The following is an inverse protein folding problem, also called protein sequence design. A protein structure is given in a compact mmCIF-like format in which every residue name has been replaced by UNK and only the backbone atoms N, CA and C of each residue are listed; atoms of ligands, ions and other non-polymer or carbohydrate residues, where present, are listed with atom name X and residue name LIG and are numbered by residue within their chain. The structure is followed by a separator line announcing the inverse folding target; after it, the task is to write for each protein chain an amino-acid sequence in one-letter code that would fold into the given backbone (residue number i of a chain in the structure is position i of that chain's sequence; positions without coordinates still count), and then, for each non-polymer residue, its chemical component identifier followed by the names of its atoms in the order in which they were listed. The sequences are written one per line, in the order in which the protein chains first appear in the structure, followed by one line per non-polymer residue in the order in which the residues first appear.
data_IF_166820170569
#
_entry.id   IF_166820170569
#
_cell.length_a   1.000
_cell.length_b   1.000
_cell.length_c   1.000
_cell.angle_alpha   90.00
_cell.angle_beta   90.00
_cell.angle_gamma   90.00
#
_symmetry.space_group_name_H-M   'P 1'
#
loop_
_entity.id
_entity.type
_entity.pdbx_description
1 polymer ?
#
# COMPACT_ATOMS: atom_id res chain seq x y z
N UNK A 1 -20.85 32.44 8.76
CA UNK A 1 -20.50 32.15 7.52
C UNK A 1 -21.50 32.88 6.29
N UNK A 2 -21.00 33.19 5.70
CA UNK A 2 -21.71 34.24 4.80
C UNK A 2 -21.72 34.17 3.43
N UNK A 3 -22.65 35.10 2.35
CA UNK A 3 -22.74 34.53 1.02
C UNK A 3 -21.53 34.54 0.66
N UNK A 4 -20.29 35.21 0.59
CA UNK A 4 -19.08 35.30 -0.21
C UNK A 4 -18.39 33.73 0.11
N UNK A 5 -18.37 33.11 0.83
CA UNK A 5 -18.29 31.57 1.10
C UNK A 5 -18.47 30.68 0.38
N UNK A 6 -19.75 30.59 -0.38
CA UNK A 6 -20.81 30.26 -1.16
C UNK A 6 -20.35 30.65 -2.68
N UNK A 7 -19.53 31.47 -2.33
CA UNK A 7 -19.20 32.02 -4.28
C UNK A 7 -18.21 32.01 -4.86
N UNK A 8 -17.35 31.71 -3.69
CA UNK A 8 -15.90 30.94 -3.75
C UNK A 8 -15.68 29.38 -4.13
N UNK A 9 -16.12 28.85 -3.59
CA UNK A 9 -16.41 27.53 -3.18
C UNK A 9 -16.97 26.88 -4.68
N UNK A 10 -17.90 28.04 -5.36
CA UNK A 10 -18.28 26.87 -6.87
C UNK A 10 -16.75 27.42 -7.68
N UNK A 11 -16.46 28.91 -7.63
CA UNK A 11 -15.35 29.03 -8.23
C UNK A 11 -13.94 28.45 -8.56
N UNK A 12 -13.90 27.57 -7.39
CA UNK A 12 -12.51 27.05 -6.79
C UNK A 12 -12.79 25.55 -7.62
N UNK A 13 -13.79 24.90 -7.39
CA UNK A 13 -14.67 23.76 -7.78
C UNK A 13 -14.28 23.96 -9.17
N UNK A 14 -14.67 25.01 -10.29
CA UNK A 14 -14.60 24.72 -11.54
C UNK A 14 -13.06 24.92 -11.90
N UNK A 15 -12.22 25.54 -10.88
CA UNK A 15 -10.49 25.96 -11.07
C UNK A 15 -10.08 24.13 -11.70
N UNK A 16 -10.41 23.90 -9.92
CA UNK A 16 -10.08 22.26 -9.96
C UNK A 16 -10.40 21.65 -10.63
N UNK A 17 -11.20 21.40 -11.18
CA UNK A 17 -11.76 20.18 -12.34
C UNK A 17 -10.91 21.13 -13.51
N UNK A 18 -11.01 22.20 -13.66
CA UNK A 18 -10.23 22.53 -15.19
C UNK A 18 -8.95 22.25 -15.37
N UNK A 19 -8.09 22.34 -13.73
CA UNK A 19 -6.43 22.29 -13.87
C UNK A 19 -6.04 20.85 -13.08
N UNK A 20 -7.40 20.23 -13.03
CA UNK A 20 -6.84 18.57 -12.40
C UNK A 20 -7.36 17.67 -13.92
N UNK A 21 -7.96 18.32 -15.03
CA UNK A 21 -8.16 17.69 -16.40
C UNK A 21 -7.16 18.30 -17.03
N UNK A 22 -5.98 19.11 -16.61
CA UNK A 22 -4.90 19.38 -17.51
C UNK A 22 -3.90 18.92 -17.04
N UNK A 23 -3.60 18.41 -15.79
CA UNK A 23 -3.00 17.57 -15.08
C UNK A 23 -2.93 16.07 -15.11
N UNK A 24 -4.10 15.68 -15.71
CA UNK A 24 -4.47 13.85 -16.41
C UNK A 24 -4.28 13.83 -17.77
N UNK A 25 -4.38 15.01 -18.40
CA UNK A 25 -3.59 14.75 -20.08
C UNK A 25 -2.13 14.39 -20.01
N UNK A 26 -2.20 12.89 -20.22
CA UNK A 26 -0.71 12.71 -20.78
C UNK A 26 0.46 13.44 -22.00
N UNK A 27 -0.86 13.10 -22.96
CA UNK A 27 -0.79 14.11 -24.40
C UNK A 27 -0.08 15.68 -24.19
N UNK A 28 -0.23 15.94 -23.12
CA UNK A 28 0.24 17.56 -23.07
C UNK A 28 1.66 17.88 -22.70
N UNK A 29 2.37 18.78 -22.70
CA UNK A 29 3.24 18.77 -22.75
C UNK A 29 3.87 19.05 -21.03
N UNK A 30 4.64 18.54 -20.59
CA UNK A 30 4.93 18.38 -19.32
C UNK A 30 5.62 19.72 -18.31
N UNK A 31 5.66 20.46 -19.66
CA UNK A 31 5.84 22.68 -18.73
C UNK A 31 3.78 22.80 -18.36
N UNK A 32 3.04 21.93 -19.33
CA UNK A 32 1.75 22.67 -18.93
C UNK A 32 1.32 21.97 -17.61
N UNK A 33 2.13 20.73 -17.61
CA UNK A 33 1.21 19.64 -16.43
C UNK A 33 1.53 20.04 -15.20
N UNK A 34 3.18 21.00 -15.23
CA UNK A 34 3.30 21.36 -14.23
C UNK A 34 3.47 22.23 -13.77
N UNK A 35 2.62 23.29 -14.92
CA UNK A 35 1.62 24.50 -14.63
C UNK A 35 0.60 24.25 -13.62
N UNK A 36 -0.31 22.87 -14.46
CA UNK A 36 -1.61 23.18 -13.51
C UNK A 36 -1.09 22.41 -11.89
N UNK A 37 -0.20 21.83 -11.42
CA UNK A 37 0.60 21.07 -10.63
C UNK A 37 0.51 22.31 -9.45
N UNK A 38 1.10 23.47 -10.05
CA UNK A 38 1.34 24.60 -9.12
C UNK A 38 -0.38 25.67 -8.79
N UNK A 39 -1.21 25.43 -9.96
CA UNK A 39 -2.09 26.12 -9.70
C UNK A 39 -3.13 25.51 -8.51
N UNK A 40 -3.19 23.97 -8.51
CA UNK A 40 -3.42 23.04 -7.73
C UNK A 40 -3.13 23.33 -6.36
N UNK A 41 -1.62 23.01 -6.33
CA UNK A 41 -1.17 24.04 -5.17
C UNK A 41 -1.78 25.24 -4.43
N UNK A 42 -1.92 25.87 -5.39
CA UNK A 42 -2.46 27.58 -5.00
C UNK A 42 -3.78 27.61 -4.05
N UNK A 43 -5.22 26.55 -4.75
CA UNK A 43 -6.11 26.23 -4.55
C UNK A 43 -5.99 25.72 -3.06
N UNK A 44 -5.30 24.65 -3.35
CA UNK A 44 -5.12 24.22 -1.73
C UNK A 44 -5.92 23.49 -0.88
N UNK A 45 -7.72 23.75 -1.58
CA UNK A 45 -8.54 22.63 -1.20
C UNK A 45 -8.53 21.64 -1.01
N UNK A 46 -9.47 20.68 -0.49
CA UNK A 46 -9.25 19.10 -0.21
C UNK A 46 -9.64 18.43 -1.78
N UNK A 47 -9.93 18.81 -2.46
CA UNK A 47 -11.11 18.65 -4.22
C UNK A 47 -9.14 18.87 -4.89
N UNK A 48 -8.33 20.11 -4.26
CA UNK A 48 -7.37 20.26 -4.82
C UNK A 48 -6.37 19.70 -5.07
N UNK A 49 -6.08 18.81 -3.53
CA UNK A 49 -5.28 17.55 -3.63
C UNK A 49 -5.57 16.22 -4.08
N UNK A 50 -7.12 16.15 -4.02
CA UNK A 50 -7.39 14.30 -4.51
C UNK A 50 -6.92 15.10 -6.17
N UNK A 51 -7.05 16.20 -6.50
CA UNK A 51 -7.21 16.02 -8.17
C UNK A 51 -5.40 16.07 -8.29
N UNK A 52 -4.54 16.88 -7.50
CA UNK A 52 -3.41 16.58 -7.34
C UNK A 52 -2.74 15.18 -7.59
N UNK A 53 -3.02 14.31 -6.32
CA UNK A 53 -2.90 13.16 -5.97
C UNK A 53 -3.34 11.88 -7.61
N UNK A 54 -4.19 12.16 -8.24
CA UNK A 54 -4.25 11.33 -9.84
C UNK A 54 -3.36 11.44 -10.46
N UNK A 55 -2.43 12.64 -10.25
CA UNK A 55 -0.88 12.35 -11.43
C UNK A 55 0.07 11.38 -11.06
N UNK A 56 -0.58 10.61 -9.75
CA UNK A 56 0.08 9.47 -9.62
C UNK A 56 -0.76 7.84 -10.26
N UNK A 57 -1.45 8.19 -11.06
CA UNK A 57 -2.35 7.01 -11.41
C UNK A 57 -1.84 6.59 -13.38
N UNK A 58 -1.41 7.00 -13.88
CA UNK A 58 -0.92 7.02 -15.28
C UNK A 58 1.00 7.53 -15.36
N UNK A 59 1.70 6.92 -16.16
CA UNK A 59 3.18 7.26 -16.47
C UNK A 59 2.91 7.55 -17.84
N UNK A 60 3.87 8.59 -18.01
CA UNK A 60 4.34 9.40 -19.00
C UNK A 60 5.22 8.47 -19.73
N UNK A 61 5.22 8.91 -21.33
CA UNK A 61 6.34 7.50 -22.20
C UNK A 61 7.52 8.53 -21.58
N UNK A 62 8.09 9.74 -21.52
CA UNK A 62 9.57 10.26 -21.08
C UNK A 62 9.64 10.16 -19.62
N UNK A 63 10.10 8.91 -19.11
CA UNK A 63 10.44 8.42 -17.90
C UNK A 63 10.88 9.46 -17.08
N UNK A 64 12.04 10.20 -17.20
CA UNK A 64 12.47 11.01 -16.17
C UNK A 64 11.38 12.12 -16.00
N UNK A 65 11.17 12.82 -17.30
CA UNK A 65 9.88 13.80 -16.57
C UNK A 65 8.21 13.34 -15.60
N UNK A 66 8.27 12.09 -16.29
CA UNK A 66 7.26 11.12 -15.29
C UNK A 66 7.94 11.25 -13.97
N UNK A 67 8.73 11.32 -13.72
CA UNK A 67 9.25 10.85 -11.81
C UNK A 67 9.34 11.88 -11.47
N UNK A 68 10.02 13.22 -12.01
CA UNK A 68 10.06 14.73 -11.80
C UNK A 68 8.80 15.19 -11.26
N UNK A 69 7.44 14.58 -11.92
CA UNK A 69 6.38 15.29 -11.85
C UNK A 69 5.48 15.04 -10.77
N UNK A 70 6.04 13.57 -10.56
CA UNK A 70 5.29 12.34 -9.64
C UNK A 70 6.24 12.97 -8.18
N UNK A 71 7.67 13.27 -7.86
CA UNK A 71 8.45 13.94 -7.33
C UNK A 71 7.77 15.34 -7.01
N UNK A 72 7.87 16.46 -7.98
CA UNK A 72 7.34 17.70 -7.26
C UNK A 72 5.56 17.76 -6.75
N UNK A 73 4.89 16.78 -7.30
CA UNK A 73 3.56 16.57 -6.37
C UNK A 73 3.65 16.18 -5.09
N UNK A 74 4.59 14.97 -5.38
CA UNK A 74 4.80 15.35 -3.65
C UNK A 74 5.59 16.26 -2.86
N UNK A 75 6.14 16.72 -3.56
CA UNK A 75 7.02 17.92 -2.59
C UNK A 75 5.75 19.02 -2.12
N UNK A 76 5.26 19.37 -3.32
CA UNK A 76 3.70 20.17 -2.79
C UNK A 76 2.78 19.99 -2.00
N UNK A 77 2.58 18.57 -2.11
CA UNK A 77 1.53 18.20 -1.15
C UNK A 77 1.90 17.79 0.46
N UNK A 78 3.38 17.81 0.52
CA UNK A 78 3.95 17.91 1.79
C UNK A 78 4.00 19.19 2.31
N UNK A 79 4.53 20.20 1.19
CA UNK A 79 4.00 21.58 1.44
C UNK A 79 2.97 22.27 2.18
N UNK A 80 2.16 21.98 1.84
CA UNK A 80 0.39 22.06 1.88
C UNK A 80 0.41 21.03 3.09
N UNK A 81 1.20 20.57 4.21
CA UNK A 81 0.92 19.84 5.35
C UNK A 81 -0.52 19.62 5.36
N UNK A 82 -0.82 19.82 6.56
CA UNK A 82 -1.99 19.16 7.66
C UNK A 82 -3.02 19.68 6.86
N UNK A 83 -3.21 20.75 6.06
CA UNK A 83 -4.51 20.72 4.69
C UNK A 83 -4.62 19.92 3.94
N UNK A 84 -3.79 19.26 3.80
CA UNK A 84 -3.62 17.86 2.76
C UNK A 84 -4.23 16.30 3.32
N UNK A 85 -4.38 16.69 4.57
CA UNK A 85 -4.81 15.14 5.15
C UNK A 85 -6.13 14.30 4.88
N UNK A 86 -7.17 15.51 4.71
CA UNK A 86 -8.13 14.90 4.15
C UNK A 86 -8.04 14.10 2.85
N UNK A 87 -7.97 15.32 2.05
CA UNK A 87 -7.96 14.83 0.44
C UNK A 87 -7.08 13.31 0.46
N UNK A 88 -5.75 13.53 1.59
CA UNK A 88 -4.96 12.36 0.97
C UNK A 88 -6.11 11.11 1.76
N UNK A 89 -6.66 11.21 2.58
CA UNK A 89 -7.36 10.27 3.10
C UNK A 89 -8.30 9.69 2.40
N UNK A 90 -9.20 10.71 1.60
CA UNK A 90 -10.27 10.37 0.84
C UNK A 90 -10.06 9.73 -0.49
N UNK A 91 -8.96 10.00 -0.97
CA UNK A 91 -7.52 9.42 -2.25
C UNK A 91 -7.46 8.58 -1.65
N UNK A 92 -6.82 8.06 -0.37
CA UNK A 92 -6.57 6.72 -0.56
C UNK A 92 -7.70 5.63 0.32
N UNK A 93 -8.90 6.04 0.43
CA UNK A 93 -9.86 5.11 0.24
C UNK A 93 -10.62 4.58 -0.84
N UNK A 94 -10.53 5.74 -1.95
CA UNK A 94 -11.00 5.29 -3.45
C UNK A 94 -10.12 4.70 -4.31
N UNK A 95 -8.78 4.75 -4.51
CA UNK A 95 -7.94 4.39 -5.38
C UNK A 95 -7.18 3.54 -5.45
N UNK A 96 -6.69 2.94 -6.04
CA UNK A 96 -5.23 2.29 -6.26
C UNK A 96 -4.27 2.12 -6.24
N UNK A 97 -3.87 3.11 -6.49
CA UNK A 97 -2.76 4.48 -7.05
C UNK A 97 -1.98 4.74 -5.48
N UNK A 98 -1.76 3.85 -4.42
CA UNK A 98 -1.42 4.07 -3.29
C UNK A 98 -0.37 4.35 -2.67
N UNK A 99 1.30 4.17 -3.06
CA UNK A 99 2.23 4.27 -2.72
C UNK A 99 2.29 5.60 -2.17
N UNK A 100 2.72 6.24 -3.63
CA UNK A 100 2.81 8.36 -3.33
C UNK A 100 1.81 8.77 -2.25
N UNK A 101 0.41 8.40 -2.25
CA UNK A 101 -0.37 9.44 -1.53
C UNK A 101 0.52 8.65 0.45
N UNK A 102 0.53 7.22 0.06
CA UNK A 102 0.52 7.23 1.69
C UNK A 102 2.24 7.46 1.94
N UNK A 103 2.82 7.51 1.23
CA UNK A 103 4.15 7.85 1.54
C UNK A 103 4.53 9.83 1.62
N UNK A 104 3.73 10.36 1.38
CA UNK A 104 3.38 11.73 1.29
C UNK A 104 2.14 11.41 2.94
N UNK A 105 1.24 11.09 3.20
CA UNK A 105 0.21 11.30 4.08
C UNK A 105 1.55 10.68 5.50
N UNK A 106 1.96 9.72 5.27
CA UNK A 106 3.50 9.75 6.29
C UNK A 106 4.12 10.67 6.87
N UNK A 107 4.50 11.49 5.85
CA UNK A 107 5.85 12.40 5.97
C UNK A 107 5.18 13.70 6.69
N UNK A 108 3.91 13.57 6.70
CA UNK A 108 3.07 14.64 6.88
C UNK A 108 2.29 14.21 8.73
N UNK A 109 1.70 13.15 9.19
CA UNK A 109 1.00 12.90 10.23
C UNK A 109 1.75 11.80 11.08
N UNK A 110 3.18 11.13 10.31
CA UNK A 110 3.77 10.42 10.47
C UNK A 110 3.46 8.48 10.46
N UNK A 111 3.40 7.85 11.20
CA UNK A 111 3.23 6.43 10.59
C UNK A 111 1.99 5.87 11.41
N UNK A 112 1.74 6.17 12.75
CA UNK A 112 1.03 5.63 13.35
C UNK A 112 -0.71 6.17 12.69
N UNK A 113 -0.54 7.59 12.81
CA UNK A 113 -1.64 7.75 11.67
C UNK A 113 -1.99 7.96 9.92
N UNK A 114 -0.89 7.32 9.60
CA UNK A 114 -0.68 6.86 8.09
C UNK A 114 -1.35 5.46 8.21
N UNK A 115 -0.87 4.60 9.02
CA UNK A 115 -1.41 3.29 9.39
C UNK A 115 -2.65 3.23 9.44
N UNK A 116 -3.49 4.42 10.44
CA UNK A 116 -4.82 4.09 10.87
C UNK A 116 -5.38 4.29 9.85
N UNK A 117 -5.13 5.75 9.08
CA UNK A 117 -5.64 5.34 7.58
C UNK A 117 -6.04 4.48 6.33
N UNK A 118 -5.03 3.56 6.47
CA UNK A 118 -5.08 2.47 5.44
C UNK A 118 -5.51 1.46 5.96
N UNK A 119 -5.72 1.33 7.23
CA UNK A 119 -6.55 0.08 8.18
C UNK A 119 -8.07 0.55 8.00
N UNK A 120 -8.64 2.02 8.07
CA UNK A 120 -9.55 2.00 7.77
C UNK A 120 -10.24 2.19 6.63
N UNK A 121 -9.22 2.70 5.48
CA UNK A 121 -9.75 1.80 4.04
C UNK A 121 -9.87 0.89 3.71
N UNK A 122 -9.02 0.11 4.64
CA UNK A 122 -9.30 -1.47 4.51
C UNK A 122 -10.55 -2.06 4.88
N UNK A 123 -10.98 -1.69 6.52
CA UNK A 123 -11.77 -1.83 6.82
C UNK A 123 -13.14 -1.43 5.86
N UNK A 124 -13.25 -0.70 5.33
CA UNK A 124 -14.43 0.40 4.21
C UNK A 124 -14.34 -0.31 2.95
N UNK A 125 -13.57 -1.66 2.68
CA UNK A 125 -13.69 -2.04 1.22
C UNK A 125 -15.14 -2.96 1.26
N UNK A 126 -15.82 -3.09 0.69
CA UNK A 126 -16.85 -4.07 1.37
C UNK A 126 -16.75 -5.06 -0.22
N UNK A 127 -15.85 -6.23 -0.39
CA UNK A 127 -16.36 -7.09 -1.30
C UNK A 127 -17.39 -7.42 -1.50
N UNK A 128 -18.18 -7.28 -2.67
CA UNK A 128 -19.37 -7.68 -3.40
C UNK A 128 -19.04 -8.23 -5.10
N UNK A 129 -18.96 -9.47 -4.85
CA UNK A 129 -18.40 -10.36 -5.97
C UNK A 129 -17.18 -10.03 -6.44
N UNK A 130 -16.27 -9.56 -5.82
CA UNK A 130 -14.55 -9.49 -6.43
C UNK A 130 -14.28 -8.29 -6.89
N UNK A 131 -15.32 -7.39 -6.89
CA UNK A 131 -15.54 -5.67 -7.60
C UNK A 131 -14.03 -4.72 -7.43
N UNK A 132 -13.84 -5.00 -5.76
CA UNK A 132 -12.70 -4.17 -4.80
C UNK A 132 -11.49 -5.35 -4.64
N UNK A 133 -11.04 -6.47 -5.26
CA UNK A 133 -9.84 -7.62 -5.19
C UNK A 133 -8.84 -6.22 -5.40
N UNK A 134 -8.94 -5.60 -6.49
CA UNK A 134 -7.76 -4.83 -6.88
C UNK A 134 -6.96 -3.97 -5.71
N UNK A 135 -8.49 -3.55 -5.38
CA UNK A 135 -8.00 -2.02 -4.52
C UNK A 135 -7.73 -2.82 -2.67
N UNK A 136 -8.34 -4.13 -2.49
CA UNK A 136 -7.87 -4.72 -1.28
C UNK A 136 -6.36 -5.22 -1.22
N UNK A 137 -5.53 -5.63 -2.67
CA UNK A 137 -5.05 -6.00 -2.58
C UNK A 137 -3.93 -4.44 -2.35
N UNK A 138 -4.27 -4.00 -3.04
CA UNK A 138 -3.18 -2.59 -3.40
C UNK A 138 -3.04 -2.35 -2.09
N UNK A 139 -4.06 -2.00 -1.04
CA UNK A 139 -4.03 -1.53 0.62
C UNK A 139 -3.18 -2.80 1.22
N UNK A 140 -3.11 -4.16 1.05
CA UNK A 140 -2.56 -5.12 2.08
C UNK A 140 -0.83 -4.84 1.66
N UNK A 141 -1.06 -4.50 0.12
CA UNK A 141 0.72 -4.27 -0.09
C UNK A 141 1.32 -2.89 0.57
N UNK A 142 0.29 -2.01 0.52
CA UNK A 142 0.98 -0.75 1.40
C UNK A 142 0.81 -0.87 2.80
N UNK A 143 -0.04 -2.37 3.08
CA UNK A 143 0.77 -1.96 4.79
C UNK A 143 2.05 -2.65 5.33
N UNK A 144 2.81 -3.23 4.43
CA UNK A 144 4.16 -3.13 4.70
C UNK A 144 5.06 -2.69 5.51
N UNK A 145 4.28 -1.36 4.87
CA UNK A 145 5.53 0.19 5.36
C UNK A 145 5.22 0.12 6.58
N UNK A 146 4.54 -0.37 7.58
CA UNK A 146 3.73 -0.22 8.67
C UNK A 146 3.52 -1.51 9.67
N UNK A 147 4.36 -2.83 9.33
CA UNK A 147 4.24 -3.99 9.80
C UNK A 147 5.19 -3.93 11.07
N UNK A 148 5.61 -2.50 11.71
CA UNK A 148 6.36 -2.94 12.94
C UNK A 148 5.53 -2.16 14.21
N UNK A 149 3.99 -1.47 13.67
CA UNK A 149 2.30 -1.22 14.23
C UNK A 149 1.93 -2.48 14.31
N UNK A 150 1.69 -2.64 15.71
CA UNK A 150 0.87 -4.11 16.54
C UNK A 150 -0.17 -4.24 15.28
N UNK A 151 -1.35 -2.93 14.95
CA UNK A 151 -2.63 -3.24 14.90
C UNK A 151 -2.31 -3.81 13.08
N UNK A 152 -1.74 -2.90 12.45
CA UNK A 152 -1.05 -3.52 11.54
C UNK A 152 -0.61 -5.38 11.31
N UNK A 153 0.19 -5.16 11.79
CA UNK A 153 0.98 -6.81 12.36
C UNK A 153 -0.40 -7.94 12.22
N UNK A 154 -1.31 -7.51 13.51
CA UNK A 154 -2.84 -8.34 14.11
C UNK A 154 -3.32 -8.43 12.64
N UNK A 155 -3.75 -7.49 12.35
CA UNK A 155 -4.34 -7.50 10.83
C UNK A 155 -3.95 -8.14 9.48
N UNK A 156 -3.15 -8.17 9.54
CA UNK A 156 -1.93 -8.88 8.72
C UNK A 156 -1.73 -10.61 8.85
N UNK A 157 -1.77 -10.40 10.17
CA UNK A 157 -1.71 -12.20 10.65
C UNK A 157 -3.55 -12.97 10.44
N UNK A 158 -4.50 -11.64 10.59
CA UNK A 158 -5.87 -12.70 10.22
C UNK A 158 -5.70 -12.72 8.77
N UNK A 159 -5.55 -12.09 8.11
CA UNK A 159 -5.68 -12.29 6.59
C UNK A 159 -4.71 -13.22 6.34
N UNK A 160 -3.63 -13.71 6.55
CA UNK A 160 -2.90 -15.49 6.58
C UNK A 160 -4.05 -15.81 5.68
N UNK A 161 -5.36 -16.09 6.16
CA UNK A 161 -6.61 -17.29 6.02
C UNK A 161 -7.77 -16.77 5.16
N UNK A 162 -7.21 -15.42 3.86
CA UNK A 162 -8.00 -15.09 3.12
C UNK A 162 -7.99 -15.69 2.71
N UNK A 163 -9.30 -15.75 1.57
CA UNK A 163 -9.87 -16.35 0.12
C UNK A 163 -8.99 -16.48 -0.90
N UNK A 164 -8.55 -15.15 -1.25
CA UNK A 164 -7.83 -15.05 -2.52
C UNK A 164 -6.24 -14.98 -1.49
N UNK A 165 -6.13 -15.79 -2.61
CA UNK A 165 -4.06 -16.31 -2.78
C UNK A 165 -3.13 -15.42 -2.77
N UNK A 166 -3.67 -14.20 -3.27
CA UNK A 166 -2.78 -13.58 -3.70
C UNK A 166 -3.23 -11.79 -2.68
N UNK A 167 -4.13 -11.95 -1.58
CA UNK A 167 -4.26 -11.09 -0.87
C UNK A 167 -2.92 -11.87 0.11
N UNK A 168 -3.14 -13.05 0.57
CA UNK A 168 -2.03 -14.08 0.93
C UNK A 168 -0.85 -14.04 0.74
N UNK A 169 -0.27 -14.00 -0.48
CA UNK A 169 1.27 -13.56 -0.61
C UNK A 169 1.44 -11.96 -0.67
N UNK A 170 0.93 -11.42 -0.68
CA UNK A 170 1.26 -9.70 -0.17
C UNK A 170 1.24 -9.68 1.79
N UNK A 171 0.36 -10.19 2.20
CA UNK A 171 0.56 -10.59 3.42
C UNK A 171 1.81 -11.35 3.92
N UNK A 172 2.47 -12.35 3.34
CA UNK A 172 3.43 -13.37 3.97
C UNK A 172 4.30 -12.03 3.44
N UNK A 173 4.54 -11.77 2.14
CA UNK A 173 5.74 -10.78 1.98
C UNK A 173 5.79 -9.10 3.21
N UNK A 174 4.66 -8.59 3.85
CA UNK A 174 3.90 -7.65 4.63
C UNK A 174 4.94 -7.88 5.87
N UNK A 175 4.50 -9.32 6.21
CA UNK A 175 4.91 -9.78 7.69
C UNK A 175 6.36 -10.51 7.29
N UNK A 176 7.17 -10.74 7.11
CA UNK A 176 8.57 -11.30 5.99
C UNK A 176 9.48 -9.63 6.59
N UNK A 177 8.85 -8.30 6.35
CA UNK A 177 9.78 -7.60 6.72
C UNK A 177 9.43 -6.92 8.37
N UNK A 178 9.10 -7.56 8.99
CA UNK A 178 9.54 -7.68 10.53
C UNK A 178 10.49 -8.33 10.67
N UNK A 179 11.58 -7.75 11.83
CA UNK A 179 12.13 -8.48 12.23
C UNK A 179 11.45 -9.35 13.10
N UNK A 180 12.27 -10.84 13.23
CA UNK A 180 11.21 -12.06 13.48
C UNK A 180 11.23 -12.19 14.79
N UNK A 181 10.04 -11.81 15.43
CA UNK A 181 9.58 -12.50 16.22
C UNK A 181 8.95 -14.18 16.27
N UNK A 182 9.30 -14.90 17.20
CA UNK A 182 9.34 -15.93 17.21
C UNK A 182 7.62 -16.60 16.58
N UNK A 183 6.82 -15.97 17.49
CA UNK A 183 5.55 -15.96 17.36
C UNK A 183 4.76 -15.85 15.36
N UNK A 184 5.80 -14.74 15.15
CA UNK A 184 5.37 -14.44 13.20
C UNK A 184 5.92 -15.62 12.77
N UNK A 185 7.05 -16.02 12.79
CA UNK A 185 7.89 -16.80 12.09
C UNK A 185 6.79 -18.29 12.45
N UNK A 186 6.47 -18.63 13.53
CA UNK A 186 5.38 -19.58 13.68
C UNK A 186 4.18 -19.89 13.04
N UNK A 187 3.73 -18.46 13.01
CA UNK A 187 2.50 -18.82 12.19
C UNK A 187 2.47 -18.75 10.93
N UNK A 188 3.63 -18.13 10.16
CA UNK A 188 3.71 -18.56 8.78
C UNK A 188 4.41 -20.02 8.85
N UNK A 189 5.02 -20.58 9.71
CA UNK A 189 5.48 -21.70 9.54
C UNK A 189 4.38 -22.87 9.49
N UNK A 190 3.41 -22.83 10.14
CA UNK A 190 2.00 -23.33 10.84
C UNK A 190 0.88 -22.84 9.36
N UNK A 191 1.16 -22.01 9.00
CA UNK A 191 0.45 -22.11 7.37
C UNK A 191 1.45 -22.81 6.36
N UNK A 192 2.33 -22.68 6.20
CA UNK A 192 3.40 -23.73 5.85
C UNK A 192 3.48 -25.42 5.98
N UNK A 193 2.73 -25.49 7.11
CA UNK A 193 3.03 -27.02 7.53
C UNK A 193 1.17 -27.59 7.37
N UNK A 194 0.55 -26.32 7.03
CA UNK A 194 -1.32 -27.48 6.60
C UNK A 194 -1.21 -27.80 5.10
N UNK A 195 -1.90 -28.79 5.25
CA UNK A 195 -1.69 -29.73 3.85
C UNK A 195 -2.54 -29.04 3.05
N UNK A 196 -3.56 -28.04 2.83
CA UNK A 196 -4.45 -27.43 2.20
C UNK A 196 -3.76 -26.34 1.62
N UNK A 197 -2.50 -25.96 2.35
CA UNK A 197 -1.64 -24.51 1.67
C UNK A 197 -1.24 -25.11 0.28
N UNK A 198 -1.05 -24.54 -0.42
CA UNK A 198 -1.18 -24.27 -2.22
C UNK A 198 0.55 -24.17 -1.99
N UNK A 199 1.07 -25.33 -3.32
CA UNK A 199 2.60 -24.95 -3.19
C UNK A 199 3.36 -24.06 -3.76
N UNK A 200 2.03 -22.96 -3.97
CA UNK A 200 3.14 -21.88 -4.82
C UNK A 200 3.01 -20.62 -2.59
N UNK A 201 2.12 -20.75 -2.28
CA UNK A 201 2.26 -20.29 -0.61
C UNK A 201 3.52 -20.80 -0.20
N UNK A 202 3.27 -22.32 0.02
CA UNK A 202 4.45 -22.91 1.00
C UNK A 202 6.00 -22.69 0.41
N UNK A 203 6.13 -22.58 -1.09
CA UNK A 203 7.08 -22.53 -1.92
C UNK A 203 7.76 -20.87 -1.16
N UNK A 204 7.00 -19.85 -0.90
CA UNK A 204 7.19 -18.68 -0.84
C UNK A 204 7.55 -18.26 0.68
N UNK A 205 6.76 -19.28 1.43
CA UNK A 205 7.26 -19.16 3.29
C UNK A 205 8.31 -19.99 3.02
N UNK A 206 8.73 -20.79 2.70
CA UNK A 206 10.25 -21.85 2.71
C UNK A 206 11.41 -20.89 1.76
N UNK A 207 10.96 -20.29 1.04
CA UNK A 207 11.88 -19.17 0.57
C UNK A 207 12.34 -17.94 1.32
N UNK A 208 11.25 -17.63 1.92
CA UNK A 208 11.36 -16.44 2.96
C UNK A 208 12.27 -17.15 4.10
N UNK A 209 12.06 -18.54 4.72
CA UNK A 209 12.89 -18.81 5.77
C UNK A 209 14.06 -19.41 5.68
N UNK A 210 14.32 -19.64 4.29
CA UNK A 210 15.75 -19.91 3.90
C UNK A 210 16.89 -18.95 3.91
N UNK A 211 16.05 -17.50 3.41
CA UNK A 211 16.45 -16.10 3.10
C UNK A 211 16.88 -15.46 4.65
N UNK A 212 16.00 -15.62 5.44
CA UNK A 212 16.07 -15.44 6.84
C UNK A 212 16.22 -16.11 7.90
N UNK A 213 17.02 -17.57 7.44
CA UNK A 213 17.73 -18.30 8.55
C UNK A 213 16.51 -18.77 9.28
N UNK A 214 15.41 -18.44 9.45
CA UNK A 214 14.23 -19.23 10.18
C UNK A 214 14.31 -20.43 10.70
N UNK A 215 13.67 -20.31 11.87
CA UNK A 215 13.89 -21.63 13.08
C UNK A 215 12.23 -21.87 12.59
N UNK A 216 12.04 -23.43 12.23
CA UNK A 216 10.31 -23.51 12.42
C UNK A 216 9.96 -24.40 13.49
N UNK A 217 10.89 -24.19 14.44
CA UNK A 217 10.33 -25.13 15.82
C UNK A 217 9.42 -25.87 15.80
N UNK A 218 8.74 -26.28 16.40
CA UNK A 218 7.31 -27.61 16.60
C UNK A 218 6.82 -27.77 15.02
N UNK A 219 6.69 -27.04 14.27
CA UNK A 219 6.12 -26.91 12.80
C UNK A 219 7.26 -28.12 12.15
N UNK A 220 8.16 -28.04 12.94
CA UNK A 220 9.34 -29.02 11.74
C UNK A 220 8.90 -30.44 11.31
N UNK A 221 8.35 -31.29 12.01
CA UNK A 221 7.83 -32.40 11.76
C UNK A 221 6.52 -32.41 10.56
N UNK A 222 5.94 -31.44 11.05
CA UNK A 222 4.53 -31.64 10.07
C UNK A 222 5.03 -30.95 8.73
N UNK A 223 6.09 -30.48 8.88
CA UNK A 223 6.35 -29.26 7.46
C UNK A 223 7.51 -30.42 6.85
N UNK A 224 8.47 -31.38 6.92
CA UNK A 224 8.91 -32.35 6.75
C UNK A 224 8.33 -32.85 5.40
N UNK A 225 7.34 -33.57 5.76
CA UNK A 225 6.56 -34.47 5.42
C UNK A 225 5.82 -33.38 3.72
N UNK A 226 5.85 -32.63 4.01
CA UNK A 226 5.11 -31.55 2.80
C UNK A 226 5.91 -30.55 2.12
N UNK A 227 7.25 -31.02 2.28
CA UNK A 227 8.24 -29.69 1.98
C UNK A 227 8.43 -30.31 -0.06
N UNK A 228 8.75 -29.27 -0.98
CA UNK A 228 9.51 -30.05 -2.25
C UNK A 228 10.61 -30.44 -2.23
N UNK A 229 10.50 -30.69 -2.73
CA UNK A 229 11.86 -31.67 -3.28
C UNK A 229 13.64 -30.67 -2.88
N UNK A 230 13.45 -29.60 -3.34
CA UNK A 230 14.55 -28.57 -3.36
C UNK A 230 14.78 -27.97 -1.81
N UNK A 231 13.85 -28.14 -1.05
CA UNK A 231 14.04 -27.73 0.47
C UNK A 231 14.49 -29.24 1.47
N UNK A 232 15.45 -28.86 2.87
CA UNK A 232 15.72 -29.50 3.72
C UNK A 232 15.17 -29.25 5.25
N UNK A 233 14.78 -29.57 6.35
CA UNK A 233 15.42 -29.04 7.44
C UNK A 233 16.48 -29.41 8.04
N UNK A 234 17.28 -28.20 8.22
CA UNK A 234 18.76 -28.79 9.47
C UNK A 234 18.25 -29.50 10.48
N UNK A 235 19.67 -30.18 11.30
CA UNK A 235 19.47 -30.57 12.77
C UNK A 235 18.77 -29.30 13.91
N UNK A 236 19.03 -28.37 13.06
CA UNK A 236 18.68 -26.92 14.27
C UNK A 236 17.07 -26.97 13.94
N UNK A 237 16.85 -27.21 12.74
CA UNK A 237 15.27 -27.06 12.88
C UNK A 237 15.30 -25.79 11.84
N UNK A 238 16.14 -25.36 10.93
CA UNK A 238 16.41 -24.56 9.98
C UNK A 238 15.78 -24.69 8.62
N UNK A 239 15.30 -24.09 7.84
CA UNK A 239 14.60 -24.35 6.43
C UNK A 239 16.32 -24.01 5.56
N UNK A 240 16.26 -25.16 4.62
CA UNK A 240 17.69 -24.99 4.12
C UNK A 240 17.53 -24.98 2.40
N UNK A 241 17.95 -24.76 1.73
CA UNK A 241 17.95 -25.34 0.15
C UNK A 241 18.82 -26.34 -0.01
N UNK A 242 18.44 -27.64 -0.84
CA UNK A 242 19.45 -28.56 -1.12
C UNK A 242 20.17 -28.34 -2.15
#
# INVERSE_FOLDING_TARGET
MGLFDFFSKDSDGKAVEKWGKRLMNKYQQTAERKHAIEQLAKIGTEEAVVALLKRYQYRTEQSIADEDEKQHVYSVIVELGQKSVQGIKQYIGTETGLYWPIKALRAIVGDHEAATAVLDALAAVKDSFGQNRERRQQLVDNMRVFVSDDRVFTQLQAMLRDEDEEVVVRVIDGLSAREGSAEHVGSLASLAADPTTSVRLRMMILETAVDKSWNVGEHAAALSGLMPSQYVLTAEGNVARR
#
